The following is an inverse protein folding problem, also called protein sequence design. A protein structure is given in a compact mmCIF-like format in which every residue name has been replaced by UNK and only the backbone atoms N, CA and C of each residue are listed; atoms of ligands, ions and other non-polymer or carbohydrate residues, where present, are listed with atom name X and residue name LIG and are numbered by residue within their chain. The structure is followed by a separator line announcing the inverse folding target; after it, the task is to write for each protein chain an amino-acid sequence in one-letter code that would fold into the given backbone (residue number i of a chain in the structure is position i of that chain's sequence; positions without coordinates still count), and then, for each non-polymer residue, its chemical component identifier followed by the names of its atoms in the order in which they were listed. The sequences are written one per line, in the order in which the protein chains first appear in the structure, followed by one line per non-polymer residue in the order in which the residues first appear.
data_IF_140429620636
#
_entry.id   IF_140429620636
#
_cell.length_a   1.000
_cell.length_b   1.000
_cell.length_c   1.000
_cell.angle_alpha   90.00
_cell.angle_beta   90.00
_cell.angle_gamma   90.00
#
_symmetry.space_group_name_H-M   'P 1'
#
loop_
_entity.id
_entity.type
_entity.pdbx_description
1 polymer ?
#
# COMPACT_ATOMS: atom_id res chain seq x y z
N UNK A 1 12.45 -13.37 -0.80
CA UNK A 1 11.54 -12.47 -1.42
C UNK A 1 11.51 -11.21 -0.45
N UNK A 2 11.66 -10.15 -1.31
CA UNK A 2 11.52 -9.07 -0.47
C UNK A 2 9.58 -9.07 -0.78
N UNK A 3 9.05 -8.53 0.29
CA UNK A 3 8.09 -8.16 0.88
C UNK A 3 7.76 -7.12 -0.70
N UNK A 4 6.47 -6.81 -0.73
CA UNK A 4 6.23 -5.98 -2.27
C UNK A 4 6.51 -5.85 -3.30
N UNK A 5 7.40 -6.78 -4.05
CA UNK A 5 8.55 -7.07 -4.97
C UNK A 5 7.39 -6.72 -6.14
N UNK A 6 6.30 -7.03 -6.27
CA UNK A 6 5.40 -7.13 -7.51
C UNK A 6 4.85 -5.49 -7.94
N UNK A 7 4.57 -5.03 -6.46
CA UNK A 7 4.46 -3.63 -6.17
C UNK A 7 5.36 -2.58 -6.41
N UNK A 8 6.70 -3.17 -6.64
CA UNK A 8 7.98 -2.10 -7.11
C UNK A 8 7.66 -2.19 -8.46
N UNK A 9 7.53 -3.44 -8.82
CA UNK A 9 7.78 -3.87 -10.36
C UNK A 9 6.23 -3.04 -10.80
N UNK A 10 5.40 -2.81 -10.55
CA UNK A 10 4.20 -2.12 -11.36
C UNK A 10 4.45 -0.57 -10.83
N UNK A 11 4.96 -0.22 -9.72
CA UNK A 11 5.63 1.63 -9.18
C UNK A 11 6.42 1.75 -11.03
N UNK A 12 7.28 1.06 -11.20
CA UNK A 12 8.80 1.59 -11.98
C UNK A 12 8.02 1.20 -13.30
N UNK A 13 7.02 0.11 -13.81
CA UNK A 13 6.23 0.18 -14.95
C UNK A 13 5.56 1.16 -15.25
N UNK A 14 4.57 1.67 -14.31
CA UNK A 14 3.93 3.10 -14.35
C UNK A 14 4.74 4.46 -14.24
N UNK A 15 5.95 4.76 -14.22
CA UNK A 15 6.91 5.79 -14.18
C UNK A 15 6.80 6.95 -12.99
N UNK A 16 6.16 6.10 -11.81
CA UNK A 16 6.60 6.39 -10.28
C UNK A 16 7.30 6.75 -10.17
N UNK A 17 8.28 7.99 -10.40
CA UNK A 17 9.53 8.64 -9.78
C UNK A 17 9.73 8.61 -8.62
N UNK A 18 8.71 8.61 -7.63
CA UNK A 18 8.74 8.12 -6.45
C UNK A 18 8.74 7.04 -5.48
N UNK A 19 8.84 5.64 -6.28
CA UNK A 19 8.90 4.67 -5.87
C UNK A 19 9.37 3.85 -5.06
N UNK A 20 10.29 4.13 -4.71
CA UNK A 20 11.75 3.84 -3.22
C UNK A 20 10.73 4.41 -2.07
N UNK A 21 10.27 5.73 -2.08
CA UNK A 21 9.47 5.98 -0.86
C UNK A 21 8.14 5.42 -0.35
N UNK A 22 7.30 5.02 -1.47
CA UNK A 22 5.98 4.34 -1.77
C UNK A 22 6.15 3.16 -0.85
N UNK A 23 7.39 2.41 -1.63
CA UNK A 23 7.73 1.15 -1.41
C UNK A 23 8.48 1.19 0.28
N UNK A 24 8.77 2.26 0.77
CA UNK A 24 9.71 2.77 1.97
C UNK A 24 7.90 2.69 2.88
N UNK A 25 7.05 3.36 2.67
CA UNK A 25 5.88 3.92 3.14
C UNK A 25 4.96 2.49 3.40
N UNK A 26 5.10 1.78 2.48
CA UNK A 26 4.14 0.71 2.55
C UNK A 26 4.98 -0.51 3.93
N UNK A 27 6.02 -0.97 3.36
CA UNK A 27 6.80 -1.35 4.29
C UNK A 27 6.93 -1.00 6.10
N UNK A 28 6.65 0.52 6.06
CA UNK A 28 6.16 1.23 7.50
C UNK A 28 4.48 0.57 7.57
N UNK A 29 3.26 0.84 7.22
CA UNK A 29 1.90 0.69 6.76
C UNK A 29 2.34 -1.15 7.14
N UNK A 30 3.06 -1.92 6.72
CA UNK A 30 2.76 -3.64 7.06
C UNK A 30 3.06 -3.52 8.73
N UNK A 31 4.22 -2.56 9.12
CA UNK A 31 4.61 -2.95 10.85
C UNK A 31 4.00 -2.48 11.43
N UNK A 32 2.95 -0.98 11.53
CA UNK A 32 2.40 -0.62 11.77
C UNK A 32 0.44 -1.18 11.88
N UNK A 33 0.26 -1.79 11.06
CA UNK A 33 -0.63 -2.63 11.02
C UNK A 33 -1.07 -3.92 11.93
N UNK A 34 0.28 -4.60 11.53
CA UNK A 34 0.68 -5.52 12.08
C UNK A 34 0.05 -7.08 11.27
N UNK A 35 -0.47 -6.59 10.08
CA UNK A 35 -1.03 -7.39 9.13
C UNK A 35 -0.16 -8.52 8.47
N UNK A 36 -0.10 -10.04 9.03
CA UNK A 36 0.49 -10.65 8.24
C UNK A 36 0.24 -10.96 6.80
N UNK A 37 1.57 -11.30 6.30
CA UNK A 37 1.38 -10.84 4.70
C UNK A 37 0.47 -10.06 4.05
N UNK A 38 0.84 -8.75 4.32
CA UNK A 38 -0.14 -8.08 3.61
C UNK A 38 0.05 -7.87 2.55
N UNK A 39 1.05 -7.89 1.75
CA UNK A 39 1.25 -8.01 0.53
C UNK A 39 0.27 -8.99 -0.76
N UNK A 40 -0.14 -10.32 0.39
CA UNK A 40 -0.70 -10.96 -0.21
C UNK A 40 -2.06 -11.19 -0.42
N UNK A 41 -2.81 -9.91 0.57
CA UNK A 41 -4.03 -9.50 0.57
C UNK A 41 -4.68 -9.11 -0.93
N UNK A 42 -5.65 -10.07 -1.51
CA UNK A 42 -6.15 -9.32 -2.59
C UNK A 42 -7.90 -8.52 -2.72
N UNK A 43 -8.05 -8.74 -1.38
CA UNK A 43 -9.88 -8.05 -1.13
C UNK A 43 -9.45 -6.44 -0.79
N UNK A 44 -9.87 -5.77 -1.91
CA UNK A 44 -10.39 -4.09 -2.48
C UNK A 44 -10.84 -3.91 -0.89
N UNK A 45 -11.87 -4.60 -1.10
CA UNK A 45 -12.96 -4.20 0.58
C UNK A 45 -12.10 -4.25 1.78
N UNK A 46 -11.00 -5.66 2.32
CA UNK A 46 -10.24 -5.07 2.94
C UNK A 46 -8.79 -4.15 2.85
N UNK A 47 -8.32 -4.28 2.14
CA UNK A 47 -7.40 -3.11 1.78
C UNK A 47 -8.02 -1.86 2.30
N UNK A 48 -9.55 -1.60 2.01
CA UNK A 48 -9.65 0.32 2.40
C UNK A 48 -10.19 0.27 3.73
N UNK A 49 -10.30 -1.09 4.76
CA UNK A 49 -11.10 -1.02 6.11
C UNK A 49 -9.36 -0.90 6.76
N UNK A 50 -8.50 -1.71 5.92
CA UNK A 50 -7.20 -1.45 6.73
C UNK A 50 -6.43 0.00 6.68
N UNK A 51 -6.77 0.88 5.35
CA UNK A 51 -6.30 2.11 5.33
C UNK A 51 -7.49 3.05 6.48
N UNK A 52 -8.53 2.43 7.05
CA UNK A 52 -9.39 3.03 7.56
C UNK A 52 -8.79 2.86 8.85
N UNK A 53 -8.39 1.71 9.37
CA UNK A 53 -7.39 1.53 10.60
C UNK A 53 -6.63 2.13 10.36
N UNK A 54 -5.58 2.34 9.40
CA UNK A 54 -4.27 2.93 9.88
C UNK A 54 -4.59 4.94 9.89
N UNK A 55 -5.77 4.97 9.09
CA UNK A 55 -5.77 6.49 9.77
C UNK A 55 -6.19 6.90 11.63
N UNK A 56 -6.81 5.59 12.45
CA UNK A 56 -7.12 6.22 13.63
C UNK A 56 -5.99 5.26 14.38
N UNK A 57 -4.92 4.31 14.10
CA UNK A 57 -3.78 4.37 14.42
C UNK A 57 -3.26 5.09 15.26
N UNK A 58 -2.86 4.77 16.81
CA UNK A 58 -2.23 6.28 17.20
C UNK A 58 -0.74 6.26 17.18
N UNK A 59 -0.18 5.33 16.87
CA UNK A 59 0.82 5.66 16.29
C UNK A 59 1.39 6.44 14.80
N UNK A 60 -0.11 6.19 14.13
CA UNK A 60 -0.01 6.77 13.02
C UNK A 60 -0.17 8.60 13.24
N UNK A 61 -0.87 8.58 14.04
CA UNK A 61 -1.91 9.97 14.60
C UNK A 61 -0.71 10.61 15.11
N UNK A 62 0.45 10.18 15.88
CA UNK A 62 1.71 11.19 16.37
C UNK A 62 2.09 11.79 15.28
N UNK A 63 2.34 11.58 13.75
CA UNK A 63 3.03 12.01 12.57
C UNK A 63 2.68 12.96 12.17
N UNK A 64 3.58 14.24 11.55
CA UNK A 64 3.24 15.12 10.88
C UNK A 64 2.09 15.17 9.77
N UNK A 65 1.58 15.81 9.10
CA UNK A 65 0.68 16.11 7.99
C UNK A 65 1.15 15.77 6.30
N UNK A 66 2.52 15.29 6.51
CA UNK A 66 3.09 15.00 5.32
C UNK A 66 3.16 13.97 5.28
N UNK A 67 3.99 13.36 6.26
CA UNK A 67 3.99 12.29 6.75
C UNK A 67 3.21 11.00 6.43
N UNK A 68 2.03 11.61 6.95
CA UNK A 68 0.58 10.70 6.82
C UNK A 68 0.36 10.74 5.63
N UNK A 69 -0.04 12.28 4.93
CA UNK A 69 -0.24 12.37 3.38
C UNK A 69 0.50 11.41 2.44
N UNK A 70 2.01 11.40 2.50
CA UNK A 70 2.13 10.80 2.17
C UNK A 70 2.29 9.07 2.54
N UNK A 71 2.21 7.94 3.13
CA UNK A 71 1.64 7.25 3.48
C UNK A 71 0.66 6.65 3.30
N UNK A 72 -0.81 7.34 3.27
CA UNK A 72 -1.79 7.61 3.06
C UNK A 72 -1.75 7.12 1.34
N UNK A 73 -1.33 8.37 0.49
CA UNK A 73 -1.21 7.84 -0.95
C UNK A 73 -0.68 7.04 -1.09
N UNK A 74 0.80 6.26 -0.45
CA UNK A 74 1.06 5.13 -1.00
C UNK A 74 0.51 4.04 -0.61
N UNK A 75 -0.33 3.74 0.30
CA UNK A 75 -1.51 2.85 0.40
C UNK A 75 -2.80 2.94 -0.60
N UNK A 76 -2.79 3.93 -1.08
CA UNK A 76 -4.00 3.99 -1.88
C UNK A 76 -3.46 3.52 -3.38
N UNK A 77 -1.92 4.00 -3.89
CA UNK A 77 -1.52 3.09 -4.68
C UNK A 77 -1.49 2.19 -4.95
N UNK A 78 -0.98 0.92 -3.48
CA UNK A 78 -1.00 -0.44 -3.01
C UNK A 78 -2.44 -0.59 -3.50
N UNK A 79 -3.73 0.00 -3.37
CA UNK A 79 -4.86 -0.78 -3.09
C UNK A 79 -4.82 -0.50 -5.24
N UNK A 80 -5.15 0.99 -5.68
CA UNK A 80 -5.01 0.43 -7.15
C UNK A 80 -4.29 -0.36 -7.66
N UNK A 81 -2.86 -0.78 -7.25
CA UNK A 81 -2.31 -1.98 -8.39
C UNK A 81 -3.18 -2.85 -7.46
N UNK A 82 -3.55 -3.38 -6.87
CA UNK A 82 -4.19 -4.67 -6.23
C UNK A 82 -5.40 -4.76 -6.95
N UNK A 83 -6.03 -3.48 -7.58
CA UNK A 83 -8.03 -3.18 -8.18
C UNK A 83 -7.20 -3.86 -10.15
N UNK A 84 -5.80 -3.07 -10.49
CA UNK A 84 -5.94 -3.33 -11.61
C UNK A 84 -5.36 -4.57 -12.44
N UNK A 85 -4.38 -5.34 -11.19
CA UNK A 85 -4.39 -7.01 -11.15
C UNK A 85 -5.70 -7.70 -11.09
N UNK A 86 -6.70 -7.72 -10.27
CA UNK A 86 -7.50 -8.35 -10.31
C UNK A 86 -8.77 -8.72 -11.51
N UNK A 87 -8.56 -6.91 -12.41
CA UNK A 87 -9.02 -6.95 -13.24
C UNK A 87 -8.52 -7.50 -14.51
N UNK A 88 -7.40 -7.76 -15.05
CA UNK A 88 -6.41 -8.30 -15.88
C UNK A 88 -6.61 -9.86 -15.49
N UNK A 89 -6.72 -10.26 -14.29
CA UNK A 89 -6.99 -11.58 -14.21
C UNK A 89 -8.66 -12.15 -14.92
N UNK A 90 -9.19 -11.21 -14.73
CA UNK A 90 -10.75 -11.38 -14.92
C UNK A 90 -11.10 -11.98 -16.69
N UNK A 91 -9.73 -10.84 -17.61
CA UNK A 91 -9.53 -10.64 -18.70
C UNK A 91 -9.52 -11.89 -19.69
N UNK A 92 -8.71 -12.57 -18.61
CA UNK A 92 -8.11 -13.95 -19.22
C UNK A 92 -9.23 -15.45 -19.01
#
# INVERSE_FOLDING_TARGET
MDKFQDFENWLKANHKLNWRENLAAMNLIDKILMVPDLEKVSSISILNQLLSALRNNISFGGKSKTEKDREIKSFKLFIQYKEEKLQKEKEV
#
